data_IF_065935732180
#
_entry.id   IF_065935732180
#
_cell.length_a   1.000
_cell.length_b   1.000
_cell.length_c   1.000
_cell.angle_alpha   90.00
_cell.angle_beta   90.00
_cell.angle_gamma   90.00
#
_symmetry.space_group_name_H-M   'P 1'
#
loop_
_entity.id
_entity.type
_entity.pdbx_description
1 polymer ?
#
# COMPACT_ATOMS: atom_id res chain seq x y z
N UNK A 1 -16.40 -0.45 20.37
CA UNK A 1 -17.50 0.68 21.52
C UNK A 1 -16.03 0.85 22.60
N UNK A 2 -15.31 0.19 22.61
CA UNK A 2 -14.31 0.26 24.13
C UNK A 2 -13.28 1.46 23.84
N UNK A 3 -13.28 1.58 22.60
CA UNK A 3 -11.89 2.70 22.62
C UNK A 3 -12.46 4.40 23.14
N UNK A 4 -13.55 4.24 22.38
CA UNK A 4 -14.35 5.83 23.22
C UNK A 4 -14.26 6.23 24.56
N UNK A 5 -14.93 4.86 25.22
CA UNK A 5 -14.47 5.17 26.67
C UNK A 5 -14.09 5.25 27.46
N UNK A 6 -12.49 5.48 26.66
CA UNK A 6 -11.18 4.55 27.22
C UNK A 6 -10.85 6.73 27.41
N UNK A 7 -11.42 7.22 25.67
CA UNK A 7 -11.08 8.76 25.11
C UNK A 7 -11.86 9.62 26.61
N UNK A 8 -13.16 9.22 26.38
CA UNK A 8 -14.01 10.05 27.33
C UNK A 8 -13.35 10.15 28.66
N UNK A 9 -12.77 9.04 29.17
CA UNK A 9 -12.19 9.16 30.89
C UNK A 9 -10.75 9.34 31.00
N UNK A 10 -10.01 9.66 30.17
CA UNK A 10 -8.82 10.13 29.77
C UNK A 10 -8.91 11.54 29.80
N UNK A 11 -9.95 12.13 29.50
CA UNK A 11 -10.73 13.85 29.01
C UNK A 11 -10.78 14.38 30.83
N UNK A 12 -11.78 13.54 31.14
CA UNK A 12 -12.17 14.02 32.89
C UNK A 12 -10.81 13.87 33.77
N UNK A 13 -10.09 13.28 33.40
CA UNK A 13 -8.78 12.88 34.20
C UNK A 13 -7.80 13.88 34.43
N UNK A 14 -7.34 14.13 33.28
CA UNK A 14 -6.24 15.13 32.45
C UNK A 14 -6.09 16.52 32.55
N UNK A 15 -7.42 17.46 32.36
CA UNK A 15 -7.46 18.50 32.16
C UNK A 15 -6.94 18.75 30.50
N UNK A 16 -7.89 19.05 30.15
CA UNK A 16 -7.83 19.03 28.55
C UNK A 16 -6.84 19.04 27.21
N UNK A 17 -5.35 19.84 27.90
CA UNK A 17 -4.54 20.08 27.42
C UNK A 17 -3.32 18.33 27.23
N UNK A 18 -4.03 17.55 27.88
CA UNK A 18 -3.30 16.69 28.31
C UNK A 18 -4.02 15.22 26.94
N UNK A 19 -5.04 15.54 26.55
CA UNK A 19 -5.40 14.95 25.48
C UNK A 19 -5.55 15.49 24.29
N UNK A 20 -4.97 16.53 24.12
CA UNK A 20 -4.66 16.94 22.73
C UNK A 20 -3.27 16.58 22.23
N UNK A 21 -2.34 16.41 22.87
CA UNK A 21 -1.06 15.54 23.16
C UNK A 21 -1.15 13.97 22.98
N UNK A 22 -1.96 13.80 23.55
CA UNK A 22 -2.13 12.00 23.35
C UNK A 22 -2.94 11.79 22.16
N UNK A 23 -3.83 12.42 21.08
CA UNK A 23 -4.37 12.27 20.10
C UNK A 23 -2.99 12.92 18.87
N UNK A 24 -2.69 13.81 18.97
CA UNK A 24 -1.64 14.01 18.48
C UNK A 24 -0.46 13.33 18.17
N UNK A 25 0.20 12.50 19.83
CA UNK A 25 1.04 11.38 19.35
C UNK A 25 0.59 10.37 18.40
N UNK A 26 -0.85 9.55 18.59
CA UNK A 26 -1.60 8.98 17.65
C UNK A 26 -1.15 9.18 16.56
N UNK A 27 -1.68 10.09 15.87
CA UNK A 27 -2.00 10.35 14.67
C UNK A 27 -0.27 10.61 13.81
N UNK A 28 0.70 11.14 14.71
CA UNK A 28 2.34 10.84 14.38
C UNK A 28 2.68 9.16 13.93
N UNK A 29 2.08 8.73 15.33
CA UNK A 29 2.55 6.82 14.95
C UNK A 29 1.26 6.41 13.97
N UNK A 30 0.16 6.70 13.35
CA UNK A 30 -0.67 5.87 12.62
C UNK A 30 0.08 6.15 11.24
N UNK A 31 0.33 7.75 11.26
CA UNK A 31 1.21 7.85 9.84
C UNK A 31 2.22 7.59 9.79
N UNK A 32 3.00 7.25 10.48
CA UNK A 32 4.40 6.17 10.45
C UNK A 32 4.11 4.90 9.87
N UNK A 33 3.27 4.34 10.26
CA UNK A 33 2.71 2.56 10.25
C UNK A 33 1.96 2.71 8.58
N UNK A 34 1.63 3.94 8.24
CA UNK A 34 1.09 4.08 7.25
C UNK A 34 2.24 3.73 5.90
N UNK A 35 3.36 4.84 6.35
CA UNK A 35 4.62 5.10 5.67
C UNK A 35 5.35 4.02 5.78
N UNK A 36 5.25 2.60 6.62
CA UNK A 36 5.83 1.82 7.10
C UNK A 36 4.78 0.80 5.49
N UNK A 37 3.85 0.68 5.75
CA UNK A 37 3.02 0.10 4.44
C UNK A 37 3.09 0.51 3.11
N UNK A 38 3.09 1.89 3.09
CA UNK A 38 3.75 2.25 1.57
C UNK A 38 4.84 1.94 0.88
N UNK A 39 5.93 2.04 2.32
CA UNK A 39 7.19 1.24 1.74
C UNK A 39 7.13 -0.04 1.02
N UNK A 40 6.10 -1.31 1.80
CA UNK A 40 5.98 -2.42 1.80
C UNK A 40 5.40 -2.75 0.92
N UNK A 41 4.42 -2.02 -0.16
CA UNK A 41 3.53 -2.29 -1.01
C UNK A 41 4.53 -1.65 -2.54
N UNK A 42 5.30 -0.93 -2.66
CA UNK A 42 6.13 0.11 -3.30
C UNK A 42 7.43 -1.30 -3.60
N UNK A 43 7.94 -1.91 -2.96
CA UNK A 43 8.51 -2.63 -2.95
C UNK A 43 8.01 -4.19 -3.39
N UNK A 44 6.89 -4.53 -3.21
CA UNK A 44 5.99 -5.59 -4.21
C UNK A 44 5.76 -5.38 -5.58
N UNK A 45 5.60 -4.00 -5.67
CA UNK A 45 5.07 -3.08 -7.10
C UNK A 45 6.06 -3.35 -7.84
N UNK A 46 7.63 -2.93 -7.30
CA UNK A 46 8.74 -3.29 -8.07
C UNK A 46 9.29 -4.45 -8.37
N UNK A 47 8.91 -5.54 -7.20
CA UNK A 47 9.45 -6.69 -7.65
C UNK A 47 8.30 -7.20 -8.83
N UNK A 48 7.18 -7.09 -8.87
CA UNK A 48 6.60 -7.86 -9.61
C UNK A 48 6.40 -6.95 -10.98
N UNK A 49 7.10 -5.82 -11.02
CA UNK A 49 7.37 -5.24 -12.47
C UNK A 49 8.35 -6.09 -13.11
N UNK A 50 9.62 -6.50 -12.05
CA UNK A 50 10.58 -7.18 -12.49
C UNK A 50 10.36 -8.44 -12.96
N UNK A 51 9.37 -9.14 -12.15
CA UNK A 51 8.90 -10.58 -12.46
C UNK A 51 8.07 -10.90 -13.94
N UNK A 52 7.34 -9.40 -14.37
CA UNK A 52 6.31 -9.97 -15.50
C UNK A 52 7.77 -8.80 -16.50
N UNK A 53 8.69 -8.15 -16.54
CA UNK A 53 9.92 -7.76 -17.35
C UNK A 53 10.23 -9.02 -17.98
N UNK A 54 10.98 -10.14 -16.85
CA UNK A 54 11.02 -11.57 -17.19
C UNK A 54 10.41 -12.43 -18.32
N UNK A 55 8.99 -12.27 -17.77
CA UNK A 55 7.72 -12.83 -18.65
C UNK A 55 7.62 -12.50 -19.83
N UNK A 56 8.22 -11.54 -20.09
CA UNK A 56 7.87 -10.06 -21.35
C UNK A 56 9.03 -10.89 -22.47
N UNK A 57 9.52 -10.64 -21.47
CA UNK A 57 11.38 -11.64 -22.24
C UNK A 57 11.03 -13.30 -23.17
N UNK A 58 10.74 -13.56 -22.38
CA UNK A 58 10.28 -15.53 -22.55
C UNK A 58 9.17 -15.43 -23.48
N UNK A 59 8.06 -14.45 -23.49
CA UNK A 59 7.20 -14.45 -24.30
C UNK A 59 8.13 -14.09 -26.07
N UNK A 60 8.68 -13.32 -26.05
CA UNK A 60 9.52 -12.52 -27.04
C UNK A 60 10.11 -14.00 -27.58
N UNK A 61 11.05 -14.93 -26.84
CA UNK A 61 12.10 -16.03 -27.05
C UNK A 61 11.10 -17.07 -27.62
N UNK A 62 9.89 -17.78 -26.65
CA UNK A 62 8.66 -18.39 -27.75
C UNK A 62 7.70 -17.70 -28.91
N UNK A 63 7.91 -16.35 -29.01
CA UNK A 63 7.49 -16.53 -30.26
C UNK A 63 8.29 -16.67 -31.05
N UNK A 64 9.73 -16.11 -31.50
CA UNK A 64 11.05 -16.62 -32.02
C UNK A 64 11.04 -17.87 -32.70
N UNK A 65 10.22 -18.85 -31.55
CA UNK A 65 10.17 -20.02 -32.59
C UNK A 65 9.15 -20.77 -33.09
N UNK A 66 8.24 -19.86 -33.41
CA UNK A 66 7.54 -20.11 -34.31
C UNK A 66 6.35 -21.34 -34.05
N UNK A 67 5.73 -21.63 -35.00
CA UNK A 67 4.44 -22.85 -34.82
C UNK A 67 4.76 -24.27 -34.03
N UNK A 68 5.86 -24.44 -33.32
CA UNK A 68 6.41 -25.49 -32.88
C UNK A 68 5.13 -25.50 -31.66
N UNK A 69 3.98 -26.81 -31.77
CA UNK A 69 2.87 -26.83 -31.05
C UNK A 69 3.45 -26.81 -29.24
N UNK A 70 4.62 -26.91 -28.61
CA UNK A 70 5.15 -26.87 -26.85
C UNK A 70 5.58 -25.29 -27.06
N UNK A 71 5.67 -24.41 -28.34
CA UNK A 71 5.94 -23.44 -27.57
C UNK A 71 4.40 -22.51 -27.83
N UNK A 72 3.55 -22.69 -28.60
CA UNK A 72 2.38 -22.33 -28.55
C UNK A 72 1.52 -22.22 -27.02
N UNK A 73 1.51 -23.48 -26.68
CA UNK A 73 1.02 -24.01 -25.08
C UNK A 73 1.63 -23.10 -24.33
N UNK A 74 3.01 -23.28 -24.05
CA UNK A 74 3.89 -22.20 -23.39
C UNK A 74 3.74 -20.81 -23.66
N UNK A 75 3.50 -20.40 -24.96
CA UNK A 75 3.09 -18.74 -25.05
C UNK A 75 1.60 -18.13 -24.44
N UNK A 76 0.51 -19.07 -24.55
CA UNK A 76 -0.35 -18.91 -24.02
C UNK A 76 -0.70 -18.79 -22.68
N UNK A 77 0.22 -19.98 -21.82
CA UNK A 77 0.32 -20.02 -20.65
C UNK A 77 0.95 -19.38 -19.78
N UNK A 78 2.03 -17.82 -20.15
CA UNK A 78 2.23 -16.85 -20.54
C UNK A 78 1.48 -15.70 -20.60
N UNK A 79 0.92 -15.29 -21.33
CA UNK A 79 0.04 -14.32 -22.16
C UNK A 79 -0.77 -14.46 -20.80
N UNK A 80 -1.39 -15.95 -20.13
CA UNK A 80 -2.56 -15.73 -19.19
C UNK A 80 -1.78 -15.34 -17.59
N UNK A 81 -0.35 -15.58 -17.50
CA UNK A 81 0.67 -15.56 -16.79
C UNK A 81 0.91 -13.61 -16.67
N UNK A 82 1.06 -13.41 -17.54
CA UNK A 82 1.46 -11.93 -17.77
C UNK A 82 -0.09 -11.40 -17.51
N UNK A 83 -1.55 -11.04 -18.10
CA UNK A 83 -2.58 -10.57 -17.76
C UNK A 83 -2.86 -10.62 -15.85
N UNK A 84 -2.70 -11.96 -15.48
CA UNK A 84 -3.25 -12.05 -14.05
C UNK A 84 -2.16 -10.81 -13.16
N UNK A 85 -0.46 -10.97 -13.85
CA UNK A 85 0.35 -10.02 -13.13
C UNK A 85 0.24 -8.62 -13.45
N UNK A 86 -0.48 -7.84 -14.55
CA UNK A 86 -0.79 -7.21 -14.50
C UNK A 86 -1.69 -6.63 -13.76
N UNK A 87 -3.04 -7.38 -13.80
CA UNK A 87 -4.39 -7.08 -12.73
C UNK A 87 -3.68 -7.08 -11.19
N UNK A 88 -2.78 -7.80 -10.84
CA UNK A 88 -2.21 -8.21 -9.18
C UNK A 88 -1.35 -6.07 -9.55
N UNK A 89 -0.65 -6.05 -10.10
CA UNK A 89 0.10 -4.83 -10.05
C UNK A 89 -0.83 -3.68 -9.90
N UNK A 90 -2.01 -3.51 -10.89
CA UNK A 90 -2.65 -2.13 -10.51
C UNK A 90 -3.55 -2.13 -9.34
N UNK A 91 -4.18 -3.82 -8.59
CA UNK A 91 -4.45 -3.30 -7.22
C UNK A 91 -3.03 -2.86 -6.15
N UNK A 92 -2.13 -3.20 -6.39
CA UNK A 92 -0.95 -3.09 -5.77
C UNK A 92 -0.53 -1.12 -5.61
N UNK A 93 -0.79 -0.95 -6.95
CA UNK A 93 -0.53 0.31 -7.39
C UNK A 93 -2.06 1.45 -6.70
N UNK A 94 -3.18 0.68 -6.81
CA UNK A 94 -4.20 1.19 -6.51
C UNK A 94 -4.19 1.71 -4.34
N UNK A 95 -3.56 0.04 -3.48
CA UNK A 95 -3.69 -0.09 -2.48
C UNK A 95 -2.26 1.18 -1.86
N UNK A 96 -1.24 1.16 -3.03
CA UNK A 96 -0.19 2.26 -2.78
C UNK A 96 -0.35 3.70 -2.70
N UNK A 97 -1.56 3.99 -3.32
CA UNK A 97 -2.16 5.37 -3.43
C UNK A 97 -2.36 5.60 -2.41
N UNK A 98 -3.83 4.36 -1.68
CA UNK A 98 -4.53 4.79 -0.57
C UNK A 98 -3.48 5.35 0.36
N UNK A 99 -2.77 4.25 0.94
CA UNK A 99 -1.59 4.37 1.93
C UNK A 99 -1.14 5.49 1.96
N UNK A 100 -0.29 6.08 1.13
CA UNK A 100 0.27 7.21 0.92
C UNK A 100 -0.95 8.79 1.10
N UNK A 101 -2.35 8.41 1.08
CA UNK A 101 -3.27 9.64 0.91
C UNK A 101 -3.09 9.39 2.86
N UNK A 102 -3.38 8.23 3.26
CA UNK A 102 -3.31 7.93 4.86
C UNK A 102 -2.40 8.70 5.47
N UNK A 103 -0.91 8.51 4.87
CA UNK A 103 -0.39 9.23 5.56
C UNK A 103 -0.69 10.81 6.03
N UNK A 104 -1.00 11.31 4.73
CA UNK A 104 -1.19 12.87 4.75
C UNK A 104 -2.28 13.06 4.82
N UNK A 105 -2.96 12.49 5.31
CA UNK A 105 -4.05 12.94 6.44
C UNK A 105 -4.07 12.73 7.63
N UNK A 106 -2.96 11.25 7.78
CA UNK A 106 -2.95 11.25 9.53
C UNK A 106 -1.50 12.45 9.80
N UNK A 107 -0.64 12.99 8.92
CA UNK A 107 0.15 14.35 8.95
C UNK A 107 -1.09 15.73 9.11
N UNK A 108 -1.72 15.48 8.71
CA UNK A 108 -2.95 16.78 8.38
C UNK A 108 -3.80 16.66 9.91
N UNK A 109 -3.92 15.66 10.67
CA UNK A 109 -4.80 15.47 11.97
C UNK A 109 -3.97 15.86 13.11
N UNK A 110 -2.72 15.28 12.93
CA UNK A 110 -1.50 15.65 13.32
C UNK A 110 -1.38 17.07 14.00
N UNK A 111 -1.45 17.61 12.62
CA UNK A 111 -1.26 19.74 12.45
C UNK A 111 -2.33 19.75 13.01
N UNK A 112 -3.72 20.00 13.14
CA UNK A 112 -4.44 20.24 13.44
C UNK A 112 -5.06 20.50 14.65
N UNK A 113 -4.45 19.39 15.70
CA UNK A 113 -3.93 18.89 16.71
C UNK A 113 -3.66 20.46 17.75
N UNK A 114 -2.69 20.64 16.93
CA UNK A 114 -1.18 21.59 17.42
C UNK A 114 -2.03 23.25 17.37
N UNK A 115 -3.10 23.31 16.22
CA UNK A 115 -3.72 24.74 15.77
C UNK A 115 -4.93 25.15 17.07
N UNK A 116 -5.16 24.43 18.30
CA UNK A 116 -6.10 23.97 18.88
C UNK A 116 -5.81 24.57 20.23
N UNK A 117 -4.34 24.77 21.04
CA UNK A 117 -3.64 24.71 22.06
C UNK A 117 -3.52 26.21 22.24
#
# INVERSE_FOLDING_TARGET
MAQFQLLDHLMDLSGSTNLHDKMRLWFVQQATECTAFANLLFVCCQHLRRVMNKNRIMMVDMESLGNRGVAEDCLEALRKTQDRHKSMLALLEGLLGQAHAGVHEEESNAIKMNENN
#
